data_IF_215464092906
#
_entry.id   IF_215464092906
#
_cell.length_a   1.000
_cell.length_b   1.000
_cell.length_c   1.000
_cell.angle_alpha   90.00
_cell.angle_beta   90.00
_cell.angle_gamma   90.00
#
_symmetry.space_group_name_H-M   'P 1'
#
loop_
_entity.id
_entity.type
_entity.pdbx_description
1 polymer ?
#
# COMPACT_ATOMS: atom_id res chain seq x y z
N UNK A 1 -63.22 45.54 87.43
CA UNK A 1 -63.07 46.43 86.95
C UNK A 1 -62.49 47.52 86.59
N UNK A 2 -61.21 47.37 87.39
CA UNK A 2 -59.78 48.51 86.88
C UNK A 2 -58.95 47.91 85.43
N UNK A 3 -59.05 46.06 85.95
CA UNK A 3 -58.41 45.70 84.15
C UNK A 3 -58.87 46.30 82.68
N UNK A 4 -60.57 46.38 83.00
CA UNK A 4 -61.31 46.31 81.79
C UNK A 4 -61.69 47.56 81.11
N UNK A 5 -61.32 48.60 81.92
CA UNK A 5 -60.88 50.70 81.94
C UNK A 5 -59.79 50.92 81.59
N UNK A 6 -58.60 50.14 82.30
CA UNK A 6 -57.35 49.97 81.71
C UNK A 6 -56.97 49.38 79.64
N UNK A 7 -57.56 48.58 79.76
CA UNK A 7 -57.83 47.57 78.76
C UNK A 7 -58.35 48.36 77.51
N UNK A 8 -59.54 49.20 77.99
CA UNK A 8 -60.46 49.99 77.09
C UNK A 8 -59.48 51.36 76.46
N UNK A 9 -58.82 51.74 77.21
CA UNK A 9 -58.20 53.44 77.26
C UNK A 9 -57.04 53.02 76.34
N UNK A 10 -56.22 51.07 76.24
CA UNK A 10 -54.90 51.27 75.56
C UNK A 10 -55.74 50.99 74.23
N UNK A 11 -56.72 50.37 73.75
CA UNK A 11 -57.28 49.83 72.93
C UNK A 11 -58.11 51.56 72.01
N UNK A 12 -58.26 52.09 72.68
CA UNK A 12 -58.82 53.49 72.31
C UNK A 12 -57.74 54.06 71.94
N UNK A 13 -56.62 54.46 72.13
CA UNK A 13 -55.11 55.09 71.91
C UNK A 13 -54.78 54.51 70.34
N UNK A 14 -54.66 52.91 70.68
CA UNK A 14 -54.21 52.12 69.41
C UNK A 14 -55.28 52.90 68.42
N UNK A 15 -56.05 52.61 68.49
CA UNK A 15 -57.72 53.40 67.83
C UNK A 15 -57.44 54.38 67.22
N UNK A 16 -57.20 55.99 67.85
CA UNK A 16 -56.77 56.56 67.12
C UNK A 16 -55.25 57.02 66.74
N UNK A 17 -54.39 56.32 67.18
CA UNK A 17 -52.89 56.28 66.19
C UNK A 17 -53.49 55.62 65.04
N UNK A 18 -53.80 54.48 64.92
CA UNK A 18 -54.26 54.00 63.43
C UNK A 18 -54.82 54.56 62.83
N UNK A 19 -56.64 55.56 63.38
CA UNK A 19 -57.28 56.24 62.70
C UNK A 19 -56.32 57.55 61.62
N UNK A 20 -54.98 58.24 62.68
CA UNK A 20 -54.47 59.53 61.87
C UNK A 20 -53.34 58.84 61.13
N UNK A 21 -52.70 57.27 61.32
CA UNK A 21 -51.58 56.94 60.26
C UNK A 21 -52.81 56.80 58.83
N UNK A 22 -54.04 56.29 59.09
CA UNK A 22 -54.84 56.22 58.05
C UNK A 22 -55.06 57.80 56.98
N UNK A 23 -55.18 58.61 57.95
CA UNK A 23 -55.40 59.89 57.44
C UNK A 23 -54.54 60.70 56.73
N UNK A 24 -53.06 60.20 57.48
CA UNK A 24 -52.14 60.23 56.87
C UNK A 24 -51.53 59.47 55.31
N UNK A 25 -51.91 58.20 55.14
CA UNK A 25 -52.06 57.76 53.98
C UNK A 25 -52.93 58.14 53.04
N UNK A 26 -54.44 58.64 53.15
CA UNK A 26 -55.00 59.21 52.15
C UNK A 26 -54.55 60.69 52.08
N UNK A 27 -53.60 61.31 52.61
CA UNK A 27 -53.28 62.23 52.36
C UNK A 27 -52.00 62.44 51.83
N UNK A 28 -51.01 60.97 51.81
CA UNK A 28 -49.86 61.31 51.04
C UNK A 28 -50.10 60.40 49.84
N UNK A 29 -51.25 60.33 48.92
CA UNK A 29 -50.84 59.90 47.64
C UNK A 29 -52.31 60.73 46.67
N UNK A 30 -52.33 60.97 45.58
CA UNK A 30 -53.47 60.87 44.68
C UNK A 30 -53.50 59.57 44.37
N UNK A 31 -55.56 59.44 44.94
CA UNK A 31 -55.93 58.37 44.60
C UNK A 31 -56.66 57.84 43.31
N UNK A 32 -56.62 57.55 42.15
CA UNK A 32 -57.45 57.11 41.72
C UNK A 32 -58.88 56.89 41.49
N UNK A 33 -60.08 57.14 40.64
CA UNK A 33 -61.48 57.18 40.82
C UNK A 33 -61.78 55.88 40.99
N UNK A 34 -61.15 54.92 41.10
CA UNK A 34 -60.98 53.25 41.00
C UNK A 34 -60.71 52.47 42.50
N UNK A 35 -60.60 53.77 43.77
CA UNK A 35 -60.33 53.47 45.01
C UNK A 35 -61.35 54.48 45.28
N UNK A 36 -62.45 53.98 45.75
CA UNK A 36 -63.09 54.93 46.36
C UNK A 36 -62.58 55.07 48.11
N UNK A 37 -62.86 56.68 48.07
CA UNK A 37 -62.70 57.17 49.72
C UNK A 37 -63.65 57.18 50.84
N UNK A 38 -63.77 57.07 51.90
CA UNK A 38 -64.65 57.50 52.72
C UNK A 38 -64.91 58.96 52.87
N UNK A 39 -66.25 59.33 52.52
CA UNK A 39 -67.06 60.27 52.32
C UNK A 39 -66.95 61.17 53.30
N UNK A 40 -66.42 61.19 54.79
CA UNK A 40 -66.05 61.68 56.09
C UNK A 40 -64.94 61.26 56.80
N UNK A 41 -64.24 62.15 57.02
CA UNK A 41 -63.07 61.82 58.11
C UNK A 41 -63.44 60.62 59.01
N UNK A 42 -62.28 60.42 59.61
CA UNK A 42 -62.46 59.23 60.86
C UNK A 42 -62.99 60.25 61.45
N UNK A 43 -63.77 59.60 62.40
CA UNK A 43 -64.20 60.85 64.25
C UNK A 43 -63.34 60.93 65.30
N UNK A 44 -62.88 61.98 65.59
CA UNK A 44 -62.19 61.68 66.80
C UNK A 44 -63.62 61.51 68.21
N UNK A 45 -64.83 61.11 67.68
CA UNK A 45 -65.54 60.77 68.84
C UNK A 45 -65.63 58.95 68.67
N UNK A 46 -65.25 58.17 69.72
CA UNK A 46 -65.54 56.79 69.54
C UNK A 46 -67.23 56.68 69.55
N UNK A 47 -68.05 57.54 70.12
CA UNK A 47 -69.42 57.16 69.80
C UNK A 47 -69.97 57.17 68.35
N UNK A 48 -69.06 58.10 67.72
CA UNK A 48 -69.82 57.82 65.64
C UNK A 48 -69.06 56.63 64.74
N UNK A 49 -68.29 56.16 65.59
CA UNK A 49 -67.44 54.94 65.05
C UNK A 49 -68.14 54.07 64.90
N UNK A 50 -69.49 53.64 65.09
CA UNK A 50 -70.16 51.92 64.37
C UNK A 50 -70.71 53.08 63.37
N UNK A 51 -71.12 54.20 62.93
CA UNK A 51 -72.00 54.90 62.21
C UNK A 51 -71.01 54.87 60.90
N UNK A 52 -69.48 55.34 60.85
CA UNK A 52 -68.60 55.54 60.16
C UNK A 52 -68.27 54.21 59.63
N UNK A 53 -68.31 53.20 60.49
CA UNK A 53 -67.82 51.42 60.14
C UNK A 53 -69.00 50.89 58.88
N UNK A 54 -70.16 51.50 59.51
CA UNK A 54 -71.57 50.82 58.71
C UNK A 54 -71.24 51.81 57.14
N UNK A 55 -70.67 53.13 57.56
CA UNK A 55 -70.79 53.83 56.03
C UNK A 55 -69.41 53.43 54.92
N UNK A 56 -68.33 52.73 55.47
CA UNK A 56 -66.89 52.27 55.21
C UNK A 56 -66.93 50.67 55.11
N UNK A 57 -67.90 49.88 55.43
CA UNK A 57 -68.00 48.35 55.50
C UNK A 57 -67.36 47.96 54.24
N UNK A 58 -67.96 48.23 52.95
CA UNK A 58 -67.32 47.60 51.96
C UNK A 58 -66.21 48.07 51.00
N UNK A 59 -65.66 49.16 51.87
CA UNK A 59 -63.92 49.46 51.41
C UNK A 59 -63.06 48.54 51.07
N UNK A 60 -62.96 48.14 52.54
CA UNK A 60 -61.93 47.35 52.27
C UNK A 60 -61.63 45.49 51.26
N UNK A 61 -63.33 45.57 50.80
CA UNK A 61 -63.36 44.45 49.56
C UNK A 61 -62.99 45.72 48.54
N UNK A 62 -63.79 46.37 48.45
CA UNK A 62 -63.69 46.95 46.92
C UNK A 62 -61.68 47.61 46.56
N UNK A 63 -61.21 48.15 47.98
CA UNK A 63 -59.53 48.13 47.73
C UNK A 63 -58.99 47.07 47.49
N UNK A 64 -59.37 45.96 47.90
CA UNK A 64 -58.68 44.53 47.67
C UNK A 64 -58.98 44.07 45.81
N UNK A 65 -59.90 44.32 45.36
CA UNK A 65 -60.60 44.23 44.49
C UNK A 65 -59.49 45.32 43.68
N UNK A 66 -59.68 46.39 43.75
CA UNK A 66 -58.57 46.88 43.26
C UNK A 66 -56.91 47.00 42.87
N UNK A 67 -56.56 46.37 44.15
CA UNK A 67 -55.35 45.91 43.80
C UNK A 67 -55.05 44.47 43.21
N UNK A 68 -56.09 43.74 43.75
CA UNK A 68 -55.86 42.41 42.56
C UNK A 68 -55.77 42.88 40.95
N UNK A 69 -56.69 43.63 40.71
CA UNK A 69 -56.97 43.81 39.42
C UNK A 69 -55.76 45.14 39.03
N UNK A 70 -54.97 45.35 39.61
CA UNK A 70 -53.89 46.24 39.16
C UNK A 70 -52.47 45.23 39.32
N UNK A 71 -52.15 43.90 39.99
CA UNK A 71 -51.67 43.05 39.79
C UNK A 71 -51.53 42.57 38.97
N UNK A 72 -53.00 42.08 38.58
CA UNK A 72 -53.21 41.07 37.26
C UNK A 72 -52.87 41.97 35.96
N UNK A 73 -53.03 42.92 36.09
CA UNK A 73 -52.68 44.11 34.92
C UNK A 73 -51.10 44.42 34.42
N UNK A 74 -50.43 44.34 36.02
CA UNK A 74 -48.82 44.45 36.20
C UNK A 74 -48.37 42.79 35.64
N UNK A 75 -49.04 42.06 35.96
CA UNK A 75 -48.35 40.83 35.70
C UNK A 75 -48.51 40.62 34.25
N UNK A 76 -49.35 41.23 33.64
CA UNK A 76 -49.85 40.78 32.29
C UNK A 76 -49.14 42.09 31.39
N UNK A 77 -48.80 42.93 32.05
CA UNK A 77 -47.88 44.05 31.20
C UNK A 77 -46.42 43.00 31.15
N UNK A 78 -45.97 42.23 32.18
CA UNK A 78 -44.64 42.28 32.13
C UNK A 78 -44.21 40.76 31.54
N UNK A 79 -45.49 39.86 31.27
CA UNK A 79 -45.42 38.60 30.23
C UNK A 79 -45.42 38.98 28.95
N UNK A 80 -46.36 40.61 28.58
CA UNK A 80 -46.05 41.12 27.34
C UNK A 80 -44.78 41.62 27.12
N UNK A 81 -44.24 42.27 27.92
CA UNK A 81 -42.78 42.55 27.46
C UNK A 81 -41.72 41.47 27.19
N UNK A 82 -41.97 40.66 27.75
CA UNK A 82 -41.01 39.21 27.67
C UNK A 82 -41.40 38.55 26.70
N UNK A 83 -42.98 38.17 26.12
CA UNK A 83 -43.19 37.98 24.74
C UNK A 83 -42.63 38.82 23.38
N UNK A 84 -42.63 40.15 23.78
CA UNK A 84 -41.94 41.45 22.71
C UNK A 84 -40.39 41.03 22.63
N UNK A 85 -39.99 41.24 24.08
CA UNK A 85 -38.10 40.39 23.89
C UNK A 85 -37.96 39.56 23.75
N UNK A 86 -38.74 38.51 23.73
CA UNK A 86 -38.30 36.67 23.17
C UNK A 86 -38.90 37.15 21.46
N UNK A 87 -39.59 37.63 20.60
CA UNK A 87 -40.11 37.86 19.23
C UNK A 87 -38.70 38.61 18.77
N UNK A 88 -38.58 39.91 19.67
CA UNK A 88 -37.16 40.54 19.20
C UNK A 88 -35.69 39.55 18.57
N UNK A 89 -35.18 39.14 19.92
CA UNK A 89 -34.29 37.98 19.86
C UNK A 89 -34.42 37.25 18.68
N UNK A 90 -35.80 36.84 18.95
CA UNK A 90 -35.88 35.39 17.65
C UNK A 90 -35.94 36.20 16.51
N UNK A 91 -36.47 37.35 16.34
CA UNK A 91 -36.69 37.77 14.60
C UNK A 91 -34.94 38.36 14.42
N UNK A 92 -33.90 38.68 15.25
CA UNK A 92 -32.82 39.03 15.39
C UNK A 92 -31.57 37.44 14.77
N UNK A 93 -31.90 36.34 15.36
CA UNK A 93 -31.09 35.32 15.25
C UNK A 93 -31.80 34.52 14.03
N UNK A 94 -33.13 34.79 13.39
CA UNK A 94 -33.57 34.53 12.08
C UNK A 94 -32.79 35.08 11.02
N UNK A 95 -33.13 36.20 11.15
CA UNK A 95 -32.20 37.67 10.59
C UNK A 95 -30.61 36.99 9.91
N UNK A 96 -30.07 36.78 11.13
CA UNK A 96 -28.74 35.70 10.89
C UNK A 96 -28.63 34.44 10.53
N UNK A 97 -29.41 33.92 10.65
CA UNK A 97 -29.29 32.18 10.39
C UNK A 97 -29.80 32.56 8.42
N UNK A 98 -30.49 33.35 8.18
CA UNK A 98 -31.22 33.45 6.92
C UNK A 98 -29.88 34.10 5.70
N UNK A 99 -28.70 34.48 6.67
CA UNK A 99 -27.27 35.07 5.81
C UNK A 99 -26.93 33.73 6.02
N UNK A 100 -26.21 33.55 7.39
CA UNK A 100 -25.32 32.13 7.35
C UNK A 100 -25.75 30.90 6.57
N UNK A 101 -26.47 30.46 6.36
CA UNK A 101 -27.01 29.33 6.61
C UNK A 101 -27.12 29.15 4.84
N UNK A 102 -27.23 29.99 3.80
CA UNK A 102 -26.74 30.10 2.26
C UNK A 102 -25.36 30.17 2.16
N UNK A 103 -24.52 30.55 2.99
CA UNK A 103 -23.22 30.50 2.89
C UNK A 103 -22.62 29.78 3.61
N UNK A 104 -23.16 28.66 4.33
CA UNK A 104 -22.27 27.48 5.10
C UNK A 104 -23.02 26.08 3.70
N UNK A 105 -24.66 26.35 3.45
CA UNK A 105 -24.81 25.42 2.39
C UNK A 105 -23.71 25.79 0.89
N UNK A 106 -23.31 26.98 0.39
CA UNK A 106 -22.31 27.52 -0.65
C UNK A 106 -21.10 26.38 -0.40
N UNK A 107 -20.49 27.09 1.18
CA UNK A 107 -19.03 26.01 1.44
C UNK A 107 -19.11 24.94 1.64
N UNK A 108 -20.27 24.14 1.88
CA UNK A 108 -20.54 22.43 2.04
C UNK A 108 -20.45 22.15 0.69
N UNK A 109 -21.03 22.77 -0.47
CA UNK A 109 -21.19 22.51 -1.79
C UNK A 109 -19.67 22.71 -2.61
N UNK A 110 -18.76 23.49 -2.36
CA UNK A 110 -17.94 23.60 -2.66
C UNK A 110 -16.61 22.95 -2.13
N UNK A 111 -16.85 22.60 -0.94
CA UNK A 111 -16.16 21.16 -0.18
C UNK A 111 -16.37 20.10 -0.44
N UNK A 112 -17.32 20.20 -0.72
CA UNK A 112 -17.79 18.55 -1.90
C UNK A 112 -17.47 18.81 -3.07
N UNK A 113 -17.71 19.49 -3.84
CA UNK A 113 -16.70 19.53 -5.54
C UNK A 113 -15.41 19.14 -5.61
N UNK A 114 -14.63 19.98 -4.86
CA UNK A 114 -12.92 20.10 -4.65
C UNK A 114 -12.63 19.00 -3.91
N UNK A 115 -13.21 17.81 -3.15
CA UNK A 115 -13.16 16.67 -2.53
C UNK A 115 -12.95 16.01 -3.77
N UNK A 116 -14.37 15.50 -4.37
CA UNK A 116 -14.85 14.88 -5.60
C UNK A 116 -13.42 15.27 -6.83
N UNK A 117 -13.12 16.01 -6.97
CA UNK A 117 -11.86 16.66 -7.97
C UNK A 117 -10.74 15.84 -7.72
N UNK A 118 -10.62 16.30 -6.48
CA UNK A 118 -9.33 15.70 -6.00
C UNK A 118 -8.78 14.21 -5.81
N UNK A 119 -10.30 13.46 -5.37
CA UNK A 119 -10.14 12.41 -5.27
C UNK A 119 -10.13 11.49 -6.61
N UNK A 120 -11.12 11.95 -7.77
CA UNK A 120 -11.06 11.56 -8.89
C UNK A 120 -9.99 11.56 -9.79
N UNK A 121 -9.05 12.52 -9.36
CA UNK A 121 -7.77 12.88 -10.37
C UNK A 121 -6.71 11.89 -9.90
N UNK A 122 -6.85 11.71 -8.35
CA UNK A 122 -6.01 11.01 -8.01
C UNK A 122 -6.02 9.60 -8.39
N UNK A 123 -7.30 8.99 -8.31
CA UNK A 123 -7.89 7.29 -8.68
C UNK A 123 -7.66 7.73 -10.49
N UNK A 124 -7.59 8.83 -11.15
CA UNK A 124 -7.55 8.45 -12.55
C UNK A 124 -5.84 8.34 -12.81
N UNK A 125 -5.23 9.15 -11.83
CA UNK A 125 -3.27 8.64 -11.85
C UNK A 125 -2.86 7.11 -11.19
N UNK A 126 -3.68 7.10 -10.67
CA UNK A 126 -3.31 5.05 -10.26
C UNK A 126 -3.63 4.19 -11.02
N UNK A 127 -5.16 4.32 -11.70
CA UNK A 127 -5.43 3.78 -12.76
C UNK A 127 -4.55 3.94 -14.22
N UNK A 128 -4.03 4.60 -14.60
CA UNK A 128 -3.31 4.89 -15.56
C UNK A 128 -2.15 4.20 -15.45
N UNK A 129 -1.66 4.54 -13.94
CA UNK A 129 -0.54 3.54 -13.51
C UNK A 129 -0.17 2.22 -13.34
N UNK A 130 -1.59 1.50 -12.98
CA UNK A 130 -1.88 0.26 -12.91
C UNK A 130 -2.23 -0.31 -13.97
N UNK A 131 -2.68 0.27 -15.00
CA UNK A 131 -2.77 -0.19 -16.71
C UNK A 131 -1.15 -0.01 -17.19
N UNK A 132 -0.53 0.68 -16.85
CA UNK A 132 1.05 0.56 -17.73
C UNK A 132 1.52 -0.49 -16.83
N UNK A 133 1.93 -0.73 -15.55
CA UNK A 133 2.22 -1.99 -15.15
C UNK A 133 1.55 -3.34 -15.14
N UNK A 134 0.52 -3.49 -15.35
CA UNK A 134 -0.33 -4.74 -16.03
C UNK A 134 -0.06 -5.01 -17.60
N UNK A 135 0.13 -3.93 -18.38
CA UNK A 135 0.56 -4.23 -19.45
C UNK A 135 1.62 -4.66 -20.00
N UNK A 136 3.10 -4.42 -18.93
CA UNK A 136 4.19 -5.10 -18.86
C UNK A 136 4.27 -6.05 -18.43
N UNK A 137 3.32 -6.88 -17.77
CA UNK A 137 3.36 -8.37 -17.11
C UNK A 137 2.33 -9.15 -18.21
N UNK A 138 1.21 -8.38 -18.75
CA UNK A 138 0.24 -8.93 -19.51
C UNK A 138 0.18 -8.10 -21.08
N UNK A 139 1.53 -8.19 -21.84
CA UNK A 139 1.22 -7.66 -22.79
C UNK A 139 0.32 -8.06 -24.54
N UNK A 140 -0.31 -7.21 -24.58
CA UNK A 140 -1.08 -7.97 -25.76
C UNK A 140 -2.38 -8.77 -25.46
N UNK A 141 -2.34 -8.44 -24.06
CA UNK A 141 -3.89 -9.07 -23.78
C UNK A 141 -5.49 -8.36 -23.59
N UNK A 142 -4.98 -6.93 -23.78
CA UNK A 142 -6.54 -5.90 -23.70
C UNK A 142 -6.82 -5.81 -22.91
N UNK A 143 -6.36 -6.34 -21.59
CA UNK A 143 -6.84 -6.17 -19.78
C UNK A 143 -6.28 -5.11 -18.79
N UNK A 144 -5.46 -4.54 -20.16
CA UNK A 144 -4.43 -3.01 -19.10
C UNK A 144 -5.95 -1.91 -18.75
N UNK A 145 -6.60 -2.17 -19.57
CA UNK A 145 -8.02 -1.13 -19.09
C UNK A 145 -8.42 -0.94 -18.16
N UNK A 146 -7.94 -0.71 -16.97
CA UNK A 146 -8.41 -0.53 -15.40
C UNK A 146 -8.71 0.54 -14.98
N UNK A 147 -10.57 0.95 -14.55
CA UNK A 147 -10.85 1.81 -13.87
C UNK A 147 -10.42 1.69 -12.24
N UNK A 148 -10.69 2.61 -11.82
CA UNK A 148 -10.65 2.80 -10.47
C UNK A 148 -12.01 3.82 -10.22
N UNK A 149 -13.53 3.65 -9.92
CA UNK A 149 -14.24 4.25 -10.10
C UNK A 149 -15.55 3.99 -8.40
N UNK A 150 -15.19 5.69 -8.23
CA UNK A 150 -16.34 5.86 -6.64
C UNK A 150 -17.54 5.83 -7.09
N UNK A 151 -18.66 4.81 -6.20
CA UNK A 151 -20.15 4.57 -6.53
C UNK A 151 -20.74 6.10 -5.82
N UNK A 152 -21.33 6.76 -7.06
CA UNK A 152 -22.01 8.29 -6.38
C UNK A 152 -23.19 7.66 -5.19
N UNK A 153 -23.41 6.40 -5.27
CA UNK A 153 -24.51 6.42 -4.30
C UNK A 153 -23.95 5.13 -3.21
N UNK A 154 -22.65 5.22 -2.88
CA UNK A 154 -22.27 4.51 -1.92
C UNK A 154 -21.49 5.54 -0.81
N UNK A 155 -20.80 5.51 0.23
CA UNK A 155 -20.30 6.41 1.28
C UNK A 155 -18.88 5.38 1.04
N UNK A 156 -17.75 5.52 0.27
CA UNK A 156 -16.57 5.04 0.72
C UNK A 156 -16.64 3.91 -0.30
N UNK A 157 -17.32 3.47 -1.02
CA UNK A 157 -16.94 2.39 -1.96
C UNK A 157 -16.31 2.64 -3.49
N UNK A 158 -15.41 2.43 -3.51
CA UNK A 158 -14.39 2.21 -4.80
C UNK A 158 -14.69 0.88 -5.39
N UNK A 159 -15.10 1.02 -6.43
CA UNK A 159 -15.37 -0.33 -7.84
C UNK A 159 -14.10 -0.08 -8.87
N UNK A 160 -13.39 -1.44 -8.59
CA UNK A 160 -12.28 -1.72 -9.48
C UNK A 160 -13.21 -2.11 -10.91
N UNK A 161 -13.43 -1.43 -12.15
CA UNK A 161 -13.41 -2.08 -13.28
C UNK A 161 -12.58 -2.04 -14.31
N UNK A 162 -12.32 -3.52 -15.11
CA UNK A 162 -11.64 -3.74 -16.12
C UNK A 162 -12.67 -3.57 -17.44
N UNK A 163 -12.14 -3.38 -18.57
CA UNK A 163 -12.14 -4.55 -19.61
C UNK A 163 -12.09 -5.70 -20.26
N UNK A 164 -13.20 -5.95 -20.52
CA UNK A 164 -13.23 -7.81 -21.05
C UNK A 164 -13.71 -7.94 -22.40
N UNK A 165 -13.38 -8.52 -22.78
CA UNK A 165 -14.21 -8.72 -24.36
C UNK A 165 -14.60 -7.67 -25.24
N UNK A 166 -14.17 -6.69 -25.13
CA UNK A 166 -15.12 -5.17 -25.61
C UNK A 166 -16.27 -4.92 -24.49
N UNK A 167 -16.87 -5.46 -23.70
CA UNK A 167 -17.23 -4.66 -22.41
C UNK A 167 -16.13 -3.92 -20.98
N UNK A 168 -16.81 -2.65 -20.95
CA UNK A 168 -15.92 -1.91 -20.17
C UNK A 168 -17.01 -2.07 -19.22
N UNK A 169 -16.48 -1.82 -17.63
CA UNK A 169 -17.15 -1.32 -16.28
C UNK A 169 -17.37 -2.93 -15.61
N UNK A 170 -16.44 -4.00 -16.11
CA UNK A 170 -16.81 -5.52 -15.49
C UNK A 170 -15.73 -5.32 -14.65
N UNK A 171 -16.03 -6.36 -13.33
CA UNK A 171 -15.59 -6.74 -12.29
C UNK A 171 -14.72 -7.68 -12.62
N UNK A 172 -13.22 -7.20 -12.18
CA UNK A 172 -12.33 -8.39 -12.94
C UNK A 172 -12.34 -9.74 -11.86
N UNK A 173 -13.04 -9.49 -10.52
CA UNK A 173 -12.95 -10.79 -10.00
C UNK A 173 -14.14 -12.19 -10.31
N UNK A 174 -14.82 -11.30 -11.47
CA UNK A 174 -15.56 -12.15 -11.99
C UNK A 174 -15.35 -12.89 -13.33
N UNK A 175 -14.04 -12.34 -13.94
CA UNK A 175 -13.33 -12.72 -15.16
C UNK A 175 -12.19 -13.47 -15.32
N UNK A 176 -11.41 -12.61 -14.19
CA UNK A 176 -9.54 -12.64 -14.80
C UNK A 176 -9.25 -14.20 -13.73
N UNK A 177 -8.14 -14.63 -13.86
CA UNK A 177 -8.00 -16.00 -13.17
C UNK A 177 -7.04 -15.12 -11.87
N UNK A 178 -6.90 -16.13 -11.09
CA UNK A 178 -6.40 -15.93 -10.24
C UNK A 178 -4.39 -15.28 -10.17
N UNK A 179 -4.15 -16.09 -10.82
CA UNK A 179 -3.16 -15.35 -11.81
C UNK A 179 -2.79 -13.83 -12.03
N UNK A 180 -4.38 -13.53 -13.01
CA UNK A 180 -4.28 -11.96 -13.10
C UNK A 180 -4.50 -11.21 -11.82
N UNK A 181 -5.51 -11.81 -11.23
CA UNK A 181 -5.98 -10.86 -9.90
C UNK A 181 -4.62 -10.61 -8.90
N UNK A 182 -3.95 -11.36 -8.74
CA UNK A 182 -3.15 -11.45 -7.59
C UNK A 182 -1.90 -10.21 -8.62
N UNK A 183 -1.93 -10.29 -9.87
CA UNK A 183 -0.90 -9.84 -10.61
C UNK A 183 -1.50 -7.81 -10.54
N UNK A 184 -3.07 -8.21 -10.90
CA UNK A 184 -3.62 -6.31 -10.65
C UNK A 184 -3.50 -6.32 -9.57
N UNK A 185 -3.99 -6.29 -8.49
CA UNK A 185 -3.44 -6.36 -6.80
C UNK A 185 -1.86 -5.85 -6.43
N UNK A 186 -0.82 -6.25 -6.75
CA UNK A 186 0.10 -6.22 -7.26
C UNK A 186 0.49 -5.07 -7.64
N UNK A 187 0.08 -4.74 -8.80
CA UNK A 187 0.46 -3.75 -9.64
C UNK A 187 -0.46 -2.26 -8.81
N UNK A 188 -1.74 -2.51 -7.76
CA UNK A 188 -2.11 -1.44 -7.52
C UNK A 188 -1.60 -0.97 -6.04
N UNK A 189 -1.07 -1.84 -5.34
CA UNK A 189 -0.02 -1.58 -4.61
C UNK A 189 1.31 -0.88 -4.50
N UNK A 190 2.03 -0.90 -6.12
CA UNK A 190 3.31 -0.75 -6.51
C UNK A 190 2.73 0.62 -6.79
N UNK A 191 1.52 0.98 -7.70
CA UNK A 191 1.11 2.17 -8.09
C UNK A 191 0.73 3.12 -7.14
N UNK A 192 0.31 2.48 -5.98
CA UNK A 192 -0.02 3.71 -4.82
C UNK A 192 1.44 3.68 -3.98
N UNK A 193 2.42 3.19 -3.95
CA UNK A 193 3.74 3.12 -3.36
C UNK A 193 4.50 4.34 -4.02
N UNK A 194 4.35 3.95 -5.34
CA UNK A 194 5.08 5.23 -6.11
C UNK A 194 4.79 6.02 -6.48
N UNK A 195 3.44 6.81 -5.14
CA UNK A 195 2.64 7.80 -5.52
C UNK A 195 3.47 8.89 -5.07
N UNK A 196 3.90 8.45 -3.57
CA UNK A 196 4.14 9.74 -2.27
C UNK A 196 5.71 9.71 -2.07
N UNK A 197 6.75 9.89 -2.70
CA UNK A 197 8.10 10.05 -2.51
C UNK A 197 8.56 9.02 -2.54
N UNK A 198 8.60 8.26 -3.89
CA UNK A 198 9.13 6.61 -3.70
C UNK A 198 10.58 6.99 -3.15
N UNK A 199 11.48 7.91 -3.82
CA UNK A 199 12.95 7.93 -3.20
C UNK A 199 13.01 8.16 -1.56
N UNK A 200 12.28 8.18 -0.83
CA UNK A 200 12.01 8.09 0.58
C UNK A 200 11.57 7.20 1.09
N UNK A 201 10.77 6.23 0.18
CA UNK A 201 9.82 4.93 0.44
C UNK A 201 10.97 3.80 0.78
N UNK A 202 10.62 2.85 1.62
CA UNK A 202 11.16 1.84 2.18
C UNK A 202 10.25 0.58 1.56
N UNK A 203 10.33 0.11 0.06
CA UNK A 203 9.03 -1.48 -0.33
C UNK A 203 9.48 -2.35 0.46
N UNK A 204 8.31 -3.23 0.86
CA UNK A 204 8.81 -4.52 1.42
C UNK A 204 7.44 -5.25 0.83
N UNK A 205 8.19 -6.30 -0.11
CA UNK A 205 6.99 -7.13 -0.78
C UNK A 205 7.52 -8.93 0.19
N UNK A 206 6.27 -9.41 0.64
CA UNK A 206 6.84 -10.53 1.12
C UNK A 206 6.22 -11.71 0.41
N UNK A 207 6.45 -12.37 -0.25
CA UNK A 207 6.05 -13.79 -1.27
C UNK A 207 5.29 -13.25 -1.90
N UNK A 208 5.20 -12.45 -2.79
CA UNK A 208 4.36 -11.63 -4.18
C UNK A 208 4.50 -12.93 -5.37
N UNK A 209 5.47 -13.77 -5.73
CA UNK A 209 5.57 -14.60 -6.95
C UNK A 209 4.98 -16.11 -6.75
N UNK A 210 4.64 -16.06 -5.99
CA UNK A 210 3.90 -17.95 -5.44
C UNK A 210 2.65 -17.77 -5.83
N UNK A 211 2.08 -17.11 -6.62
CA UNK A 211 0.81 -17.52 -6.80
C UNK A 211 0.49 -17.05 -8.64
N UNK A 212 1.39 -16.89 -8.94
CA UNK A 212 1.95 -16.31 -10.44
C UNK A 212 2.08 -17.49 -11.32
N UNK A 213 1.45 -17.80 -12.74
CA UNK A 213 2.23 -18.36 -13.65
C UNK A 213 3.58 -18.33 -13.96
N UNK A 214 3.93 -19.13 -14.56
CA UNK A 214 5.94 -19.25 -15.01
C UNK A 214 5.66 -18.01 -15.98
N UNK A 215 5.20 -18.12 -17.10
CA UNK A 215 5.25 -17.24 -18.21
C UNK A 215 4.92 -15.71 -17.43
N UNK A 216 4.10 -15.52 -16.72
CA UNK A 216 3.89 -14.28 -16.01
C UNK A 216 4.70 -14.13 -15.16
N UNK A 217 5.69 -14.41 -14.52
CA UNK A 217 6.52 -14.38 -13.37
C UNK A 217 7.87 -13.89 -14.03
N UNK A 218 8.55 -14.51 -15.21
CA UNK A 218 9.68 -13.12 -15.70
C UNK A 218 9.19 -12.37 -16.01
N UNK A 219 7.86 -11.80 -16.92
CA UNK A 219 7.87 -10.28 -16.79
C UNK A 219 7.69 -9.90 -15.79
N UNK A 220 7.07 -10.65 -14.70
CA UNK A 220 7.21 -9.24 -13.30
C UNK A 220 8.43 -8.86 -12.67
N UNK A 221 9.37 -10.37 -12.60
CA UNK A 221 10.76 -9.97 -12.11
C UNK A 221 11.06 -9.27 -12.56
N UNK A 222 11.07 -8.76 -13.89
CA UNK A 222 11.38 -7.60 -14.77
C UNK A 222 11.37 -6.50 -14.90
N UNK A 223 9.50 -6.13 -14.36
CA UNK A 223 9.39 -5.06 -13.94
C UNK A 223 9.11 -4.74 -12.45
N UNK A 224 9.79 -5.57 -11.98
CA UNK A 224 9.86 -5.32 -10.63
C UNK A 224 11.38 -4.84 -10.27
N UNK A 225 12.47 -5.42 -11.37
CA UNK A 225 13.89 -4.75 -10.84
C UNK A 225 13.62 -3.28 -11.82
N UNK A 226 12.97 -2.87 -12.62
CA UNK A 226 12.92 -1.39 -13.00
C UNK A 226 11.80 -0.51 -12.43
N UNK A 227 11.04 -1.03 -11.59
CA UNK A 227 10.45 -0.21 -10.51
C UNK A 227 10.76 -0.78 -9.27
N UNK A 228 11.74 -1.23 -9.00
CA UNK A 228 12.37 -1.50 -7.48
C UNK A 228 13.38 -0.12 -7.80
N UNK A 229 14.23 0.31 -8.58
CA UNK A 229 14.94 1.43 -8.92
C UNK A 229 14.54 2.71 -8.71
N UNK A 230 13.34 3.12 -8.67
CA UNK A 230 12.43 4.27 -7.84
C UNK A 230 12.35 4.15 -6.70
N UNK A 231 12.44 3.57 -5.42
CA UNK A 231 12.36 3.01 -4.12
C UNK A 231 13.50 3.50 -3.55
N UNK A 232 13.92 4.20 -2.73
CA UNK A 232 14.80 4.43 -1.57
C UNK A 232 15.65 3.11 -1.31
N UNK A 233 14.95 1.70 -1.42
CA UNK A 233 15.26 0.33 -1.02
C UNK A 233 13.99 -0.31 -1.46
N UNK A 234 14.22 -1.54 -1.60
CA UNK A 234 13.15 -2.41 -2.25
C UNK A 234 13.48 -4.21 -1.38
N UNK A 235 12.79 -4.24 0.00
CA UNK A 235 13.09 -5.74 0.20
C UNK A 235 11.46 -6.65 -0.62
N UNK A 236 12.45 -7.88 -1.06
CA UNK A 236 11.60 -9.11 -2.02
C UNK A 236 11.69 -10.45 -1.09
N UNK A 237 10.88 -10.84 -0.44
CA UNK A 237 11.39 -11.88 0.52
C UNK A 237 10.44 -12.87 -0.55
N UNK A 238 10.96 -14.75 -0.66
CA UNK A 238 9.75 -15.12 -1.49
C UNK A 238 10.59 -16.72 -1.37
N UNK A 239 9.95 -17.59 -1.26
CA UNK A 239 9.94 -19.15 -1.34
C UNK A 239 10.08 -19.74 -2.52
N UNK A 240 10.09 -18.85 -3.48
CA UNK A 240 9.49 -18.97 -4.89
C UNK A 240 10.83 -19.54 -5.83
N UNK A 241 11.54 -20.86 -5.57
CA UNK A 241 12.94 -21.46 -5.96
C UNK A 241 13.15 -21.33 -7.42
N UNK A 242 12.69 -21.31 -8.84
CA UNK A 242 12.95 -20.90 -9.89
C UNK A 242 13.54 -19.66 -9.56
N UNK A 243 13.39 -18.94 -9.41
CA UNK A 243 13.69 -17.16 -9.27
C UNK A 243 15.32 -17.45 -8.72
N UNK A 244 15.63 -18.30 -7.01
CA UNK A 244 16.63 -18.55 -6.98
C UNK A 244 17.50 -19.24 -8.36
N UNK A 245 16.81 -20.52 -8.45
CA UNK A 245 17.95 -20.96 -9.92
C UNK A 245 18.27 -19.75 -11.03
N UNK A 246 17.22 -18.95 -11.35
CA UNK A 246 17.80 -17.60 -12.51
C UNK A 246 18.66 -16.86 -12.16
N UNK A 247 18.95 -16.73 -10.80
CA UNK A 247 20.09 -15.83 -10.30
C UNK A 247 21.01 -17.04 -10.59
N UNK A 248 21.09 -17.86 -9.51
CA UNK A 248 22.16 -18.87 -9.01
C UNK A 248 22.90 -19.61 -10.98
N UNK A 249 21.97 -19.25 -11.82
CA UNK A 249 22.59 -19.25 -13.14
C UNK A 249 23.46 -18.08 -13.53
N UNK A 250 23.06 -17.21 -13.23
CA UNK A 250 23.34 -15.80 -13.98
C UNK A 250 22.60 -15.80 -14.78
N UNK A 251 20.84 -16.39 -15.05
CA UNK A 251 19.71 -15.52 -16.13
C UNK A 251 19.05 -13.87 -15.78
N UNK A 252 19.34 -13.73 -14.33
CA UNK A 252 19.03 -12.76 -14.15
C UNK A 252 19.94 -11.42 -14.26
N UNK A 253 19.80 -10.09 -14.41
CA UNK A 253 20.59 -9.10 -14.74
C UNK A 253 21.39 -9.09 -13.26
N UNK A 254 23.10 -9.13 -13.27
CA UNK A 254 23.42 -9.35 -12.10
C UNK A 254 24.08 -7.53 -11.45
N UNK A 255 24.16 -7.69 -10.51
CA UNK A 255 24.35 -6.28 -10.06
C UNK A 255 22.98 -5.28 -9.18
N UNK A 256 22.00 -5.51 -9.74
CA UNK A 256 20.29 -5.07 -9.63
C UNK A 256 20.08 -4.95 -8.25
N UNK A 257 20.11 -6.55 -7.91
CA UNK A 257 19.72 -6.79 -6.75
C UNK A 257 20.68 -7.85 -6.16
N UNK A 258 21.17 -7.55 -4.49
CA UNK A 258 21.64 -8.13 -3.19
C UNK A 258 20.51 -9.91 -3.04
N UNK A 259 21.30 -10.47 -3.50
CA UNK A 259 20.76 -12.29 -2.91
C UNK A 259 21.12 -12.32 -1.67
N UNK A 260 20.24 -12.66 -0.63
CA UNK A 260 20.31 -13.28 0.48
C UNK A 260 19.65 -14.80 0.65
N UNK A 261 20.46 -15.98 0.94
CA UNK A 261 19.67 -16.95 1.47
C UNK A 261 19.77 -17.35 2.74
N UNK A 262 18.51 -17.70 3.46
CA UNK A 262 18.22 -18.02 4.63
C UNK A 262 18.67 -19.38 5.04
N UNK A 263 18.90 -19.66 5.43
CA UNK A 263 19.20 -21.35 6.55
C UNK A 263 17.60 -21.75 7.04
N UNK A 264 17.23 -23.12 6.73
CA UNK A 264 15.82 -23.85 7.57
C UNK A 264 16.34 -23.29 9.45
N UNK A 265 15.19 -22.34 9.89
CA UNK A 265 15.26 -22.22 10.81
C UNK A 265 15.36 -23.55 11.53
N UNK A 266 16.15 -23.42 12.89
CA UNK A 266 16.35 -24.66 13.80
C UNK A 266 16.42 -23.59 15.43
N UNK A 267 15.58 -24.72 16.39
CA UNK A 267 15.60 -24.05 17.78
C UNK A 267 17.26 -23.89 18.41
N UNK A 268 18.17 -24.41 17.73
CA UNK A 268 19.56 -24.29 18.20
C UNK A 268 19.94 -22.92 17.63
N UNK A 269 19.89 -22.79 16.28
CA UNK A 269 20.84 -21.70 15.99
C UNK A 269 19.70 -20.43 15.06
N UNK A 270 18.80 -20.70 15.43
CA UNK A 270 17.34 -19.50 14.91
C UNK A 270 17.68 -19.79 12.70
N UNK A 271 16.99 -18.83 12.07
CA UNK A 271 17.59 -18.16 10.74
C UNK A 271 19.06 -17.84 10.79
N UNK A 272 19.94 -18.91 9.72
CA UNK A 272 21.12 -17.88 9.39
C UNK A 272 20.83 -17.65 8.02
N UNK A 273 21.87 -16.89 7.87
CA UNK A 273 22.25 -16.51 6.32
C UNK A 273 23.58 -17.25 5.36
N UNK A 274 22.93 -17.75 4.56
CA UNK A 274 23.82 -18.28 3.38
C UNK A 274 23.70 -17.30 2.79
N UNK A 275 25.86 -17.00 2.12
CA UNK A 275 26.21 -16.48 1.06
C UNK A 275 25.50 -16.96 -0.49
N UNK A 276 24.87 -16.56 -0.99
CA UNK A 276 24.38 -17.19 -2.47
C UNK A 276 25.36 -16.98 -3.56
N UNK A 277 26.79 -17.54 -3.03
CA UNK A 277 28.08 -17.30 -4.43
C UNK A 277 27.20 -18.22 -5.84
N UNK A 278 27.29 -17.40 -6.52
CA UNK A 278 26.62 -18.26 -8.30
C UNK A 278 27.93 -19.08 -8.29
N UNK A 279 27.73 -20.32 -8.80
CA UNK A 279 28.21 -21.43 -9.19
C UNK A 279 29.22 -21.44 -9.42
N UNK A 280 29.73 -20.73 -10.97
CA UNK A 280 30.74 -20.50 -11.51
C UNK A 280 31.69 -19.39 -10.87
N UNK A 281 31.00 -18.20 -9.80
CA UNK A 281 32.17 -17.82 -8.95
C UNK A 281 32.57 -18.62 -7.90
N UNK A 282 31.34 -19.28 -7.22
CA UNK A 282 32.12 -20.73 -6.43
C UNK A 282 33.08 -21.91 -6.67
N UNK A 283 33.22 -21.87 -8.13
CA UNK A 283 34.04 -22.64 -8.81
C UNK A 283 35.37 -22.12 -9.10
N UNK A 284 35.47 -20.54 -9.74
CA UNK A 284 36.79 -19.99 -9.78
C UNK A 284 37.57 -19.61 -8.03
N UNK A 285 36.81 -19.61 -7.16
CA UNK A 285 36.93 -19.53 -5.53
C UNK A 285 37.90 -20.59 -5.24
N UNK A 286 37.08 -22.01 -5.60
CA UNK A 286 37.67 -23.14 -5.36
C UNK A 286 39.22 -23.38 -6.11
N UNK A 287 39.03 -23.26 -7.40
CA UNK A 287 40.07 -23.08 -8.24
C UNK A 287 41.54 -22.23 -7.55
N UNK A 288 41.22 -21.15 -7.29
CA UNK A 288 42.02 -20.29 -6.20
C UNK A 288 42.23 -20.98 -4.86
N UNK A 289 41.52 -21.60 -3.81
CA UNK A 289 41.94 -22.30 -2.79
C UNK A 289 43.23 -22.64 -2.50
N UNK A 290 43.97 -22.41 -1.41
CA UNK A 290 45.28 -22.53 -1.23
C UNK A 290 45.89 -23.08 -0.45
N UNK A 291 45.72 -25.13 -0.18
CA UNK A 291 46.26 -25.94 -1.24
C UNK A 291 44.35 -25.85 -1.89
N UNK A 292 43.82 -26.45 -3.09
CA UNK A 292 42.95 -26.27 -3.37
C UNK A 292 42.38 -27.97 -3.45
N UNK A 293 40.69 -27.80 -3.30
CA UNK A 293 40.44 -29.02 -2.78
C UNK A 293 39.83 -29.39 -3.86
N UNK A 294 40.70 -30.83 -4.64
CA UNK A 294 40.88 -31.56 -6.12
C UNK A 294 38.80 -31.98 -5.79
N UNK A 295 38.33 -32.69 -5.11
CA UNK A 295 37.45 -33.32 -5.13
C UNK A 295 35.95 -32.61 -5.01
N UNK A 296 36.08 -31.11 -4.33
CA UNK A 296 35.42 -30.13 -4.17
C UNK A 296 35.60 -29.66 -5.56
N UNK A 297 36.26 -29.01 -5.99
CA UNK A 297 36.75 -28.33 -7.70
C UNK A 297 35.86 -28.97 -8.40
N UNK A 298 36.07 -30.76 -8.74
CA UNK A 298 35.67 -31.78 -9.78
C UNK A 298 34.12 -31.81 -9.94
N UNK A 299 33.80 -31.75 -8.30
CA UNK A 299 32.06 -32.00 -7.76
C UNK A 299 31.44 -30.99 -8.59
N UNK A 300 32.19 -29.32 -8.41
CA UNK A 300 31.16 -27.98 -8.93
C UNK A 300 31.60 -28.38 -10.22
N UNK A 301 32.57 -28.65 -10.83
CA UNK A 301 32.82 -28.70 -12.17
C UNK A 301 32.06 -29.44 -12.64
N UNK A 302 31.92 -30.59 -12.46
CA UNK A 302 31.00 -31.34 -12.89
C UNK A 302 29.57 -30.86 -13.27
N UNK A 303 28.87 -30.77 -12.31
CA UNK A 303 27.65 -30.02 -11.91
C UNK A 303 27.63 -28.85 -12.65
N UNK A 304 28.42 -27.65 -13.01
CA UNK A 304 28.31 -26.87 -13.57
C UNK A 304 28.36 -26.74 -15.29
N UNK A 305 29.23 -27.96 -15.87
CA UNK A 305 29.42 -28.69 -16.83
C UNK A 305 27.94 -29.59 -17.40
N UNK A 306 27.47 -29.88 -16.81
CA UNK A 306 26.06 -30.49 -16.69
C UNK A 306 25.42 -29.29 -17.09
N UNK A 307 24.87 -28.23 -16.28
CA UNK A 307 24.00 -27.22 -16.65
C UNK A 307 24.20 -26.68 -18.41
N UNK A 308 25.90 -26.44 -18.43
CA UNK A 308 25.81 -25.91 -19.68
C UNK A 308 26.18 -26.88 -20.82
N UNK A 309 26.10 -27.78 -20.91
CA UNK A 309 25.87 -29.27 -21.80
C UNK A 309 24.17 -29.17 -21.84
N UNK A 310 23.14 -29.54 -20.87
CA UNK A 310 22.05 -29.17 -20.67
C UNK A 310 21.86 -27.90 -21.50
N UNK A 311 21.93 -26.74 -21.37
CA UNK A 311 21.69 -25.45 -21.64
C UNK A 311 22.09 -25.77 -23.46
N UNK A 312 23.23 -26.39 -23.96
CA UNK A 312 23.69 -26.62 -25.34
C UNK A 312 22.67 -27.38 -25.88
N UNK A 313 22.27 -28.58 -25.37
CA UNK A 313 21.35 -29.54 -25.92
C UNK A 313 20.25 -28.94 -26.50
N UNK A 314 19.47 -27.98 -25.18
CA UNK A 314 18.02 -27.66 -25.47
C UNK A 314 17.91 -26.67 -26.49
N UNK A 315 19.03 -26.13 -26.31
CA UNK A 315 19.16 -24.63 -27.50
C UNK A 315 18.72 -24.88 -29.39
N UNK A 316 19.98 -26.35 -29.21
CA UNK A 316 20.32 -26.78 -30.43
C UNK A 316 19.53 -28.51 -30.51
N UNK A 317 18.35 -28.44 -29.66
CA UNK A 317 17.30 -29.42 -29.93
C UNK A 317 18.14 -31.11 -30.05
N UNK A 318 19.10 -31.17 -29.28
CA UNK A 318 20.04 -32.23 -29.67
C UNK A 318 19.42 -33.36 -28.78
N UNK A 319 19.98 -34.57 -30.18
CA UNK A 319 18.96 -36.13 -29.39
C UNK A 319 19.67 -36.42 -28.05
N UNK A 320 18.80 -36.73 -27.14
CA UNK A 320 19.37 -37.34 -25.74
C UNK A 320 18.38 -38.26 -25.26
N UNK A 321 18.57 -39.21 -24.77
CA UNK A 321 18.19 -40.19 -24.13
C UNK A 321 17.14 -39.84 -23.48
N UNK A 322 15.30 -40.23 -23.90
CA UNK A 322 14.58 -39.93 -22.96
C UNK A 322 14.37 -40.73 -21.65
N UNK A 323 14.77 -40.28 -20.28
CA UNK A 323 14.89 -40.65 -19.44
C UNK A 323 13.64 -40.45 -18.22
N UNK A 324 13.28 -41.56 -17.61
CA UNK A 324 12.05 -41.02 -16.77
C UNK A 324 12.84 -40.18 -15.63
N UNK A 325 12.09 -39.08 -15.27
CA UNK A 325 12.53 -38.14 -14.64
C UNK A 325 13.44 -36.95 -15.41
N UNK A 326 14.10 -37.05 -16.77
CA UNK A 326 14.56 -35.96 -16.91
C UNK A 326 16.12 -35.73 -16.44
N UNK A 327 16.68 -36.49 -15.82
CA UNK A 327 18.13 -36.25 -15.09
C UNK A 327 18.69 -36.63 -16.45
N UNK A 328 19.83 -35.98 -16.86
CA UNK A 328 20.70 -36.35 -17.54
C UNK A 328 22.26 -36.06 -17.13
N UNK A 329 23.15 -36.91 -17.42
CA UNK A 329 24.54 -36.72 -16.95
C UNK A 329 25.61 -36.00 -18.11
N UNK A 330 26.78 -35.85 -17.48
CA UNK A 330 27.92 -35.30 -18.81
C UNK A 330 27.89 -36.52 -19.31
N UNK A 331 27.65 -38.18 -19.30
CA UNK A 331 28.09 -38.83 -19.99
C UNK A 331 26.62 -38.92 -21.10
N UNK A 332 25.38 -38.71 -21.10
CA UNK A 332 24.39 -38.38 -21.50
C UNK A 332 24.47 -37.17 -22.56
N UNK A 333 24.94 -36.00 -22.09
CA UNK A 333 25.09 -34.81 -22.33
C UNK A 333 26.00 -34.00 -23.64
N UNK A 334 27.20 -34.68 -22.92
CA UNK A 334 28.44 -34.50 -24.04
C UNK A 334 28.86 -35.24 -25.12
N UNK A 335 28.09 -36.44 -25.13
CA UNK A 335 28.53 -36.65 -27.07
C UNK A 335 26.74 -36.30 -27.68
N UNK A 336 25.80 -36.52 -27.26
CA UNK A 336 25.03 -35.54 -27.60
C UNK A 336 25.01 -33.91 -28.61
N UNK A 337 26.02 -33.35 -28.08
CA UNK A 337 26.36 -32.32 -28.54
C UNK A 337 27.82 -33.23 -29.81
N UNK A 338 27.06 -33.45 -31.06
CA UNK A 338 27.83 -34.41 -31.95
C UNK A 338 28.69 -33.26 -32.66
N UNK A 339 29.80 -34.17 -33.43
CA UNK A 339 31.17 -33.94 -34.13
C UNK A 339 30.80 -32.31 -34.91
N UNK A 340 29.35 -32.90 -35.36
CA UNK A 340 29.34 -31.51 -36.58
C UNK A 340 28.99 -30.11 -35.89
N UNK A 341 27.75 -30.49 -34.78
CA UNK A 341 27.38 -29.04 -34.03
C UNK A 341 28.65 -28.53 -33.48
N UNK A 342 29.65 -29.89 -32.67
CA UNK A 342 30.57 -28.76 -32.06
C UNK A 342 31.67 -28.33 -33.19
N UNK A 343 31.85 -28.80 -33.92
CA UNK A 343 32.95 -27.67 -35.19
C UNK A 343 32.29 -26.41 -35.60
N UNK A 344 30.64 -26.50 -35.15
CA UNK A 344 29.95 -24.90 -35.73
C UNK A 344 30.37 -24.19 -34.74
N UNK A 345 30.35 -24.96 -33.68
CA UNK A 345 30.00 -24.21 -32.14
C UNK A 345 31.57 -23.12 -31.94
N UNK A 346 30.63 -21.67 -31.76
CA UNK A 346 31.42 -20.35 -31.70
C UNK A 346 31.43 -19.54 -30.87
N UNK A 347 31.80 -18.72 -30.39
CA UNK A 347 31.20 -17.74 -29.20
C UNK A 347 32.08 -16.67 -30.01
N UNK A 348 31.40 -15.34 -30.73
CA UNK A 348 32.17 -13.94 -30.37
C UNK A 348 31.74 -13.14 -28.95
N UNK A 349 32.63 -12.87 -28.84
CA UNK A 349 33.03 -12.14 -27.19
C UNK A 349 33.65 -10.83 -27.58
N UNK A 350 32.94 -9.92 -27.37
CA UNK A 350 32.67 -7.91 -27.46
C UNK A 350 34.40 -7.98 -26.65
N UNK A 351 34.72 -7.25 -27.60
CA UNK A 351 36.33 -6.54 -26.78
C UNK A 351 36.22 -4.95 -26.74
N UNK A 352 35.31 -4.41 -27.21
CA UNK A 352 35.59 -3.05 -27.10
C UNK A 352 34.68 -2.65 -28.47
N UNK A 353 34.55 -1.17 -28.12
CA UNK A 353 33.65 -0.54 -30.02
C UNK A 353 35.33 0.65 -30.06
N UNK A 354 35.24 0.17 -31.57
CA UNK A 354 36.10 0.62 -32.27
C UNK A 354 35.92 2.46 -32.16
N UNK A 355 36.62 3.22 -32.98
CA UNK A 355 36.56 4.62 -33.90
C UNK A 355 36.03 5.02 -34.40
N UNK A 356 35.06 4.05 -34.99
CA UNK A 356 33.68 3.91 -35.52
C UNK A 356 32.74 3.94 -34.85
N UNK A 357 32.18 3.94 -33.29
CA UNK A 357 31.24 3.32 -33.20
C UNK A 357 30.81 1.44 -33.18
N UNK A 358 31.83 0.94 -33.59
CA UNK A 358 31.37 -0.37 -34.66
C UNK A 358 31.89 -1.51 -33.49
N UNK A 359 31.19 -2.51 -32.69
CA UNK A 359 31.63 -3.36 -31.46
C UNK A 359 32.61 -4.39 -32.16
N UNK A 360 33.45 -4.14 -31.49
CA UNK A 360 34.63 -5.84 -32.25
C UNK A 360 34.24 -6.52 -31.73
N UNK A 361 34.47 -7.78 -32.32
CA UNK A 361 34.35 -9.16 -31.62
C UNK A 361 35.62 -10.03 -31.85
N UNK A 362 35.87 -10.94 -30.89
CA UNK A 362 36.98 -11.59 -30.97
C UNK A 362 35.83 -13.53 -30.87
N UNK A 363 36.33 -14.38 -32.46
CA UNK A 363 35.42 -15.43 -32.30
C UNK A 363 36.29 -16.33 -31.61
N UNK A 364 36.04 -17.13 -30.62
CA UNK A 364 36.50 -18.28 -30.19
C UNK A 364 35.53 -19.76 -30.69
N UNK A 365 36.34 -20.82 -31.25
CA UNK A 365 35.65 -22.00 -31.21
C UNK A 365 35.71 -22.50 -30.28
N UNK A 366 34.29 -23.21 -29.73
CA UNK A 366 33.97 -24.10 -28.63
C UNK A 366 34.64 -25.60 -28.70
N UNK A 367 34.84 -25.96 -30.06
CA UNK A 367 35.36 -27.59 -29.97
C UNK A 367 36.60 -27.95 -29.50
N UNK A 368 37.48 -27.60 -29.39
CA UNK A 368 38.70 -27.22 -28.27
C UNK A 368 38.58 -27.75 -26.73
N UNK A 369 37.60 -27.02 -26.50
CA UNK A 369 37.18 -26.80 -25.68
C UNK A 369 36.53 -28.22 -24.64
N UNK A 370 35.31 -28.41 -25.41
CA UNK A 370 34.82 -29.77 -25.59
C UNK A 370 35.10 -30.95 -25.81
N UNK A 371 36.14 -31.06 -26.84
CA UNK A 371 37.13 -32.29 -27.27
C UNK A 371 37.67 -32.43 -26.16
N UNK A 372 38.82 -31.46 -25.11
CA UNK A 372 39.20 -31.98 -23.96
C UNK A 372 38.70 -32.24 -22.78
N UNK A 373 37.41 -31.09 -22.74
CA UNK A 373 36.53 -32.16 -21.75
C UNK A 373 36.11 -33.31 -22.20
N UNK A 374 35.77 -33.81 -23.36
CA UNK A 374 35.24 -35.45 -23.51
C UNK A 374 36.72 -36.36 -23.27
N UNK A 375 38.03 -35.79 -23.64
CA UNK A 375 38.69 -36.32 -22.97
C UNK A 375 39.19 -36.85 -21.13
N UNK A 376 39.00 -35.11 -20.37
CA UNK A 376 38.95 -35.53 -19.20
C UNK A 376 37.63 -36.00 -18.66
N UNK A 377 36.57 -35.79 -18.90
CA UNK A 377 35.74 -35.78 -18.23
C UNK A 377 35.57 -37.27 -17.24
N UNK A 378 36.56 -38.30 -17.30
CA UNK A 378 36.57 -39.11 -16.77
C UNK A 378 37.28 -39.36 -15.56
N UNK A 379 37.95 -37.67 -15.25
CA UNK A 379 38.45 -37.09 -13.94
C UNK A 379 37.01 -37.03 -13.01
N UNK A 380 36.02 -36.35 -13.30
CA UNK A 380 34.94 -36.57 -12.52
C UNK A 380 34.14 -37.43 -12.04
N UNK A 381 34.04 -39.01 -12.96
CA UNK A 381 33.60 -40.12 -12.32
C UNK A 381 34.49 -40.45 -11.52
N UNK A 382 36.17 -40.06 -11.54
CA UNK A 382 36.89 -41.26 -10.40
C UNK A 382 36.84 -39.73 -8.73
N UNK A 383 36.79 -38.67 -9.60
CA UNK A 383 36.96 -37.81 -8.23
C UNK A 383 35.40 -37.35 -7.80
N UNK A 384 34.46 -37.41 -7.93
CA UNK A 384 33.45 -36.41 -8.01
C UNK A 384 32.53 -37.05 -6.62
N UNK A 385 32.48 -38.35 -6.53
CA UNK A 385 31.36 -38.65 -5.27
C UNK A 385 31.57 -40.31 -5.56
N UNK A 386 32.24 -41.19 -6.06
CA UNK A 386 32.69 -43.05 -5.64
C UNK A 386 33.89 -43.12 -5.70
N UNK A 387 34.28 -43.61 -4.46
CA UNK A 387 35.43 -44.56 -4.40
C UNK A 387 35.96 -45.27 -5.37
N UNK A 388 36.95 -45.49 -5.56
CA UNK A 388 37.12 -46.51 -6.83
C UNK A 388 38.35 -46.18 -6.82
N UNK A 389 39.06 -47.79 -7.10
CA UNK A 389 40.51 -47.98 -7.03
C UNK A 389 41.63 -47.04 -8.14
N UNK A 390 40.45 -46.56 -9.22
CA UNK A 390 41.25 -45.91 -9.51
C UNK A 390 41.75 -44.37 -9.17
N UNK A 391 41.34 -44.27 -8.42
CA UNK A 391 41.16 -42.62 -7.87
C UNK A 391 42.48 -42.63 -6.99
N UNK A 392 43.46 -43.61 -6.56
CA UNK A 392 44.51 -43.70 -6.65
C UNK A 392 45.44 -43.52 -7.76
N UNK A 393 45.38 -43.71 -9.02
CA UNK A 393 46.28 -43.82 -10.57
C UNK A 393 46.47 -42.48 -11.03
N UNK A 394 45.02 -41.58 -10.78
CA UNK A 394 44.59 -40.16 -11.02
C UNK A 394 45.46 -39.41 -10.40
N UNK A 395 46.03 -38.00 -10.87
CA UNK A 395 46.77 -36.94 -10.40
C UNK A 395 45.82 -35.66 -9.75
N UNK A 396 46.00 -35.65 -8.37
CA UNK A 396 44.95 -33.94 -8.19
C UNK A 396 45.58 -33.14 -9.55
N UNK A 397 46.09 -33.10 -10.18
CA UNK A 397 46.31 -32.18 -11.20
C UNK A 397 45.05 -32.47 -12.13
N UNK A 398 44.83 -34.00 -12.46
CA UNK A 398 43.34 -34.17 -13.56
C UNK A 398 42.39 -33.65 -13.23
N UNK A 399 42.14 -33.57 -11.76
CA UNK A 399 40.86 -32.64 -11.19
C UNK A 399 40.69 -31.49 -11.41
N UNK A 400 41.77 -30.23 -11.18
CA UNK A 400 42.25 -29.41 -11.06
C UNK A 400 42.11 -28.63 -12.57
N UNK A 401 43.21 -29.63 -13.50
CA UNK A 401 42.40 -29.55 -14.84
C UNK A 401 40.99 -29.54 -15.30
N UNK A 402 40.75 -30.56 -14.99
CA UNK A 402 38.97 -30.62 -15.27
C UNK A 402 38.58 -29.24 -14.68
N UNK A 403 38.59 -28.57 -13.85
CA UNK A 403 38.05 -28.08 -12.94
C UNK A 403 38.46 -26.48 -14.01
N UNK A 404 39.62 -26.11 -14.24
CA UNK A 404 40.40 -25.25 -14.83
C UNK A 404 39.82 -25.08 -16.19
N UNK A 405 39.26 -25.83 -17.48
CA UNK A 405 38.32 -26.59 -18.26
C UNK A 405 37.18 -25.97 -18.35
N UNK A 406 36.56 -26.73 -17.38
CA UNK A 406 35.08 -25.82 -17.38
C UNK A 406 35.42 -24.27 -17.18
N UNK A 407 36.29 -24.14 -16.35
CA UNK A 407 35.67 -22.93 -15.79
C UNK A 407 35.98 -21.75 -16.89
N UNK A 408 37.21 -22.01 -17.92
CA UNK A 408 37.25 -21.31 -19.22
C UNK A 408 36.27 -21.53 -20.02
N UNK A 409 35.67 -22.71 -20.51
CA UNK A 409 34.67 -23.21 -20.92
C UNK A 409 33.40 -21.57 -20.75
N UNK A 410 33.41 -21.84 -19.73
CA UNK A 410 31.66 -20.88 -19.05
C UNK A 410 32.30 -19.35 -18.92
N UNK A 411 33.46 -18.82 -18.83
CA UNK A 411 33.83 -17.27 -19.00
C UNK A 411 34.18 -17.29 -20.44
N UNK A 412 34.09 -18.10 -21.95
CA UNK A 412 33.23 -17.56 -23.14
C UNK A 412 32.06 -17.48 -23.19
N UNK A 413 31.09 -18.53 -22.72
CA UNK A 413 30.37 -18.81 -22.99
C UNK A 413 29.38 -18.23 -22.76
N UNK A 414 29.54 -17.51 -21.01
CA UNK A 414 28.45 -16.46 -20.71
C UNK A 414 29.38 -15.61 -20.32
N UNK A 415 28.64 -14.44 -19.86
CA UNK A 415 29.50 -12.66 -19.36
C UNK A 415 28.84 -12.75 -17.96
N UNK A 416 29.96 -12.19 -16.96
CA UNK A 416 29.78 -12.48 -15.78
C UNK A 416 28.72 -11.74 -15.35
N UNK A 417 28.34 -10.08 -16.17
CA UNK A 417 27.82 -9.23 -15.92
C UNK A 417 25.80 -9.22 -16.46
N UNK A 418 26.15 -9.93 -17.76
CA UNK A 418 24.63 -9.94 -18.49
C UNK A 418 24.21 -11.39 -18.44
N UNK A 419 24.97 -12.45 -17.97
CA UNK A 419 24.76 -13.78 -18.06
C UNK A 419 24.89 -14.46 -19.39
N UNK A 420 23.66 -15.54 -19.81
CA UNK A 420 23.86 -16.83 -21.15
C UNK A 420 23.53 -16.16 -22.00
N UNK A 421 23.75 -16.40 -23.25
CA UNK A 421 23.21 -16.00 -24.93
C UNK A 421 22.00 -16.76 -25.28
N UNK A 422 20.92 -16.20 -24.49
CA UNK A 422 19.45 -16.58 -24.68
C UNK A 422 18.54 -15.57 -25.60
N UNK A 423 18.86 -14.71 -26.23
CA UNK A 423 18.08 -14.05 -27.05
C UNK A 423 18.53 -14.30 -28.19
N UNK A 424 17.05 -15.02 -29.44
CA UNK A 424 17.36 -15.13 -30.90
C UNK A 424 16.88 -14.36 -31.77
N UNK A 425 16.56 -13.56 -30.98
CA UNK A 425 15.98 -12.14 -32.33
C UNK A 425 16.85 -11.50 -33.54
N UNK A 426 18.07 -12.33 -33.58
CA UNK A 426 18.82 -11.79 -34.80
C UNK A 426 18.76 -13.11 -35.57
N UNK A 427 18.50 -14.29 -35.23
CA UNK A 427 17.85 -15.33 -36.28
C UNK A 427 19.30 -15.83 -36.54
N UNK A 428 20.43 -15.11 -36.35
CA UNK A 428 21.72 -16.18 -36.80
C UNK A 428 22.63 -16.25 -35.94
N UNK A 429 22.25 -15.86 -34.56
CA UNK A 429 22.83 -16.61 -33.29
C UNK A 429 22.36 -16.19 -31.95
N UNK A 430 22.41 -16.68 -30.88
CA UNK A 430 21.51 -16.25 -29.66
C UNK A 430 22.55 -15.54 -29.24
N UNK A 431 21.94 -14.35 -28.54
CA UNK A 431 22.81 -13.16 -27.74
C UNK A 431 22.71 -13.19 -26.53
N UNK A 432 23.60 -12.77 -25.48
CA UNK A 432 23.29 -11.53 -24.70
C UNK A 432 22.71 -10.62 -24.30
N UNK A 433 22.22 -9.86 -23.25
CA UNK A 433 21.96 -8.27 -23.12
C UNK A 433 22.54 -7.11 -23.41
N UNK A 434 22.90 -6.33 -24.92
CA UNK A 434 23.80 -6.01 -24.98
C UNK A 434 24.95 -6.67 -25.71
N UNK A 435 24.26 -7.78 -26.08
CA UNK A 435 25.38 -8.43 -27.00
C UNK A 435 26.96 -8.56 -26.62
N UNK A 436 27.33 -8.70 -25.60
CA UNK A 436 28.69 -9.43 -25.03
C UNK A 436 28.82 -10.21 -25.39
N UNK A 437 28.16 -11.26 -25.33
CA UNK A 437 28.22 -12.75 -26.51
C UNK A 437 27.22 -12.98 -27.15
N UNK A 438 27.53 -13.58 -28.61
CA UNK A 438 27.13 -14.08 -29.64
C UNK A 438 27.13 -15.49 -29.87
N UNK A 439 26.32 -16.48 -29.59
CA UNK A 439 26.65 -18.21 -29.31
C UNK A 439 26.21 -18.27 -31.05
N UNK A 440 27.04 -18.89 -32.12
CA UNK A 440 27.01 -19.43 -33.38
C UNK A 440 26.96 -20.91 -32.99
N UNK A 441 26.15 -21.52 -34.36
CA UNK A 441 25.22 -21.15 -35.18
C UNK A 441 23.61 -20.99 -34.04
N UNK A 442 22.54 -20.16 -34.67
CA UNK A 442 21.29 -20.24 -33.97
C UNK A 442 20.29 -21.41 -34.06
N UNK A 443 20.81 -22.07 -35.36
CA UNK A 443 19.99 -23.84 -35.56
C UNK A 443 21.50 -24.84 -35.57
N UNK A 444 21.01 -25.74 -35.05
CA UNK A 444 22.12 -27.21 -35.00
C UNK A 444 22.22 -27.32 -36.96
N UNK A 445 23.66 -27.14 -37.54
CA UNK A 445 24.11 -27.97 -38.71
C UNK A 445 23.30 -28.60 -39.27
N UNK A 446 22.24 -29.04 -40.03
CA UNK A 446 22.19 -29.47 -41.21
C UNK A 446 22.55 -31.32 -41.17
#
# INVERSE_FOLDING_TARGET
>A
MQDASTQLESVQKDALRVAAEFATCQGQYSWPADIPLPAKPVPEDFTQWATWFAGTLPLPEQWKKAETARQDKKQFINTLKRALGTYKDNFLAQKELDVLLPRIKRALEIAEEERRRFTDATLGKIASEVGRLYEIVHPGEGLNKISLELDSKKRASLEIGASFCGQSGTPPQAYFSDSHLDTLGLCIFLALAAMDKPGETILVLDDILASIDEPHVERLIEMLYDEAAQFRHCLITTHYRPWKQKLRWGWLRNGQCQFVELTKWTEANGIALIRSTPDIERLRLLVAETPPDPQLVCAKAGFILEFALNFLTQHYECSVPLRPGGLYTIGDLLPAVDKKLRQALKVEVLKGIDADGIAVYESIALAPYLDELTRIAQARNVFGCHFNALSFELLDADALGFGQQVLELLNILTDEQVGWPRNGKSGSYWATIGETRRLHPFKKPS
#
